data_IF_108068545383
#
_entry.id   IF_108068545383
#
_cell.length_a   1.000
_cell.length_b   1.000
_cell.length_c   1.000
_cell.angle_alpha   90.00
_cell.angle_beta   90.00
_cell.angle_gamma   90.00
#
_symmetry.space_group_name_H-M   'P 1'
#
loop_
_entity.id
_entity.type
_entity.pdbx_description
1 polymer ?
#
# COMPACT_ATOMS: atom_id res chain seq x y z
N UNK A 1 19.65 6.17 20.89
CA UNK A 1 17.96 6.84 20.79
C UNK A 1 17.05 6.01 21.18
N UNK A 2 16.74 4.44 21.18
CA UNK A 2 16.45 3.47 21.63
C UNK A 2 16.64 2.40 21.59
N UNK A 3 16.95 2.50 23.21
CA UNK A 3 18.02 1.43 23.92
C UNK A 3 17.24 0.15 24.15
N UNK A 4 16.90 -0.89 23.32
CA UNK A 4 16.90 -2.57 23.41
C UNK A 4 15.06 -2.30 23.38
N UNK A 5 14.56 -1.15 24.43
CA UNK A 5 13.03 -1.72 24.22
C UNK A 5 12.26 -0.60 23.13
N UNK A 6 10.94 -0.61 22.79
CA UNK A 6 10.06 0.02 21.94
C UNK A 6 9.26 -0.64 20.89
N UNK A 7 8.87 -0.56 20.09
CA UNK A 7 7.92 -0.77 19.03
C UNK A 7 8.07 -2.42 18.28
N UNK A 8 7.98 -3.04 18.21
CA UNK A 8 8.05 -4.34 17.57
C UNK A 8 7.75 -4.28 15.91
N UNK A 9 8.30 -3.22 15.36
CA UNK A 9 7.72 -2.61 13.52
C UNK A 9 7.53 -4.25 12.96
N UNK A 10 6.82 -4.21 12.23
CA UNK A 10 6.48 -4.97 11.21
C UNK A 10 6.16 -4.55 9.52
N UNK A 11 6.09 -5.68 8.84
CA UNK A 11 6.41 -5.50 7.38
C UNK A 11 7.37 -4.33 6.88
N UNK A 12 8.71 -3.91 7.64
CA UNK A 12 9.49 -3.43 6.92
C UNK A 12 9.65 -1.98 7.91
N UNK A 13 8.59 -1.66 8.58
CA UNK A 13 8.48 -0.71 9.40
C UNK A 13 10.04 -0.37 10.49
N UNK A 14 10.35 0.92 10.60
CA UNK A 14 11.50 1.23 11.74
C UNK A 14 11.22 2.16 12.23
N UNK A 15 11.65 1.24 14.01
CA UNK A 15 11.35 2.30 15.09
C UNK A 15 11.62 3.99 15.18
N UNK A 16 11.02 5.05 15.00
CA UNK A 16 10.83 6.01 15.20
C UNK A 16 12.19 6.57 16.29
N UNK A 17 13.36 7.33 15.35
CA UNK A 17 13.91 7.74 16.84
C UNK A 17 13.37 8.94 17.72
N UNK A 18 12.52 9.84 17.26
CA UNK A 18 11.29 10.66 17.95
C UNK A 18 10.59 9.76 19.42
N UNK A 19 10.33 8.88 18.64
CA UNK A 19 9.47 8.29 20.25
C UNK A 19 9.34 6.44 19.76
N UNK A 20 10.08 5.95 20.63
CA UNK A 20 10.53 4.67 20.48
C UNK A 20 9.07 3.90 20.68
N UNK A 21 7.78 4.29 20.90
CA UNK A 21 6.92 3.55 21.32
C UNK A 21 5.89 3.66 19.68
N UNK A 22 6.35 3.84 18.54
CA UNK A 22 6.08 3.70 17.53
C UNK A 22 6.81 3.14 16.01
N UNK A 23 6.10 3.06 15.05
CA UNK A 23 7.48 2.59 13.97
C UNK A 23 7.18 3.90 12.67
N UNK A 24 7.89 4.08 12.50
CA UNK A 24 8.02 4.83 10.56
C UNK A 24 7.47 3.56 9.49
N UNK A 25 6.47 3.77 9.32
CA UNK A 25 5.68 2.62 8.57
C UNK A 25 6.30 2.93 7.12
N UNK A 26 6.31 2.07 6.01
CA UNK A 26 6.48 1.54 4.56
C UNK A 26 4.92 2.41 4.20
N UNK A 27 5.03 2.93 2.47
CA UNK A 27 4.02 3.04 2.03
C UNK A 27 2.90 2.17 1.91
N UNK A 28 1.82 2.35 1.98
CA UNK A 28 0.29 1.41 2.28
C UNK A 28 0.69 0.69 3.97
N UNK A 29 1.25 0.76 4.51
CA UNK A 29 0.97 0.61 5.96
C UNK A 29 1.25 1.48 7.24
N UNK A 30 0.49 0.83 7.90
CA UNK A 30 -0.06 2.08 9.12
C UNK A 30 -0.14 1.92 10.50
N UNK A 31 -0.62 2.76 11.64
CA UNK A 31 -0.70 2.04 12.91
C UNK A 31 0.47 2.02 13.20
N UNK A 32 0.61 1.98 15.18
CA UNK A 32 1.91 2.16 15.84
C UNK A 32 2.77 1.22 15.64
N UNK A 33 2.50 -0.10 14.54
CA UNK A 33 3.61 -1.06 14.49
C UNK A 33 3.42 -1.42 13.23
N UNK A 34 3.06 -0.49 11.85
CA UNK A 34 3.07 -0.81 10.76
C UNK A 34 2.00 -2.21 10.18
N UNK A 35 0.99 -2.71 11.13
CA UNK A 35 -0.01 -3.77 11.14
C UNK A 35 -1.11 -3.52 10.97
N UNK A 36 -1.54 -2.22 10.47
CA UNK A 36 -2.57 -1.73 9.73
C UNK A 36 -2.46 -1.26 8.57
N UNK A 37 -3.38 -1.07 7.71
CA UNK A 37 -3.92 -0.56 6.43
C UNK A 37 -4.11 0.94 6.77
N UNK A 38 -3.31 1.94 6.45
CA UNK A 38 -3.38 3.69 6.61
C UNK A 38 -5.07 3.79 6.32
N UNK A 39 -5.37 5.03 7.13
CA UNK A 39 -6.45 5.29 6.55
C UNK A 39 -6.84 6.10 5.35
N UNK A 40 -7.85 6.95 5.21
CA UNK A 40 -7.68 6.95 3.98
C UNK A 40 -8.56 5.85 2.74
N UNK A 41 -8.90 6.37 1.45
CA UNK A 41 -9.13 5.26 0.61
C UNK A 41 -8.37 4.10 0.40
N UNK A 42 -9.31 2.78 0.34
CA UNK A 42 -9.35 1.57 -0.09
C UNK A 42 -9.38 0.75 0.67
N UNK A 43 -9.60 -0.76 0.79
CA UNK A 43 -10.13 -1.69 1.77
C UNK A 43 -9.73 -2.93 2.31
N UNK A 44 -9.63 -3.73 2.83
CA UNK A 44 -9.24 -5.02 3.59
C UNK A 44 -10.19 -5.90 2.75
N UNK A 45 -9.66 -7.10 1.99
CA UNK A 45 -10.35 -7.85 1.41
C UNK A 45 -9.56 -9.27 1.56
N UNK A 46 -10.52 -10.09 1.48
CA UNK A 46 -10.10 -11.93 1.64
C UNK A 46 -10.37 -12.39 0.45
N UNK A 47 -9.07 -13.00 0.09
CA UNK A 47 -9.24 -13.78 -1.37
C UNK A 47 -9.81 -15.13 -1.04
N UNK A 48 -10.73 -15.47 -1.73
CA UNK A 48 -11.86 -16.47 -2.00
C UNK A 48 -11.22 -17.72 -3.06
N UNK A 49 -11.70 -19.01 -3.03
CA UNK A 49 -11.45 -20.01 -4.35
C UNK A 49 -11.83 -19.15 -5.57
N UNK A 50 -12.76 -18.24 -5.57
CA UNK A 50 -12.95 -17.80 -6.96
C UNK A 50 -12.49 -16.25 -7.07
N UNK A 51 -12.55 -15.90 -8.49
CA UNK A 51 -12.52 -14.23 -8.61
C UNK A 51 -13.48 -13.55 -8.16
N UNK A 52 -12.50 -12.43 -7.90
CA UNK A 52 -13.65 -11.28 -7.01
C UNK A 52 -12.88 -9.99 -7.71
N UNK A 53 -14.02 -9.47 -8.05
CA UNK A 53 -13.64 -8.16 -9.05
C UNK A 53 -13.64 -6.85 -8.23
N UNK A 54 -12.72 -6.16 -8.50
CA UNK A 54 -12.85 -4.66 -7.76
C UNK A 54 -12.60 -3.83 -8.69
N UNK A 55 -13.48 -2.52 -8.83
CA UNK A 55 -13.06 -1.34 -9.28
C UNK A 55 -12.17 -0.43 -8.29
N UNK A 56 -11.17 0.41 -8.89
CA UNK A 56 -10.35 1.41 -8.12
C UNK A 56 -10.34 2.25 -8.81
N UNK A 57 -10.92 3.43 -8.01
CA UNK A 57 -11.07 4.71 -9.09
C UNK A 57 -9.90 5.66 -8.14
N UNK A 58 -9.12 6.30 -9.29
CA UNK A 58 -7.92 7.01 -8.07
C UNK A 58 -7.91 8.48 -8.96
N UNK A 59 -7.29 9.18 -8.54
CA UNK A 59 -7.69 10.81 -8.73
C UNK A 59 -8.53 11.36 -8.63
N UNK A 60 -8.75 12.90 -8.87
CA UNK A 60 -10.06 13.15 -8.41
C UNK A 60 -9.88 14.86 -9.81
N UNK A 61 -10.91 14.36 -10.66
CA UNK A 61 -11.03 15.45 -11.80
C UNK A 61 -11.57 16.87 -11.66
N UNK A 62 -11.48 17.74 -10.59
CA UNK A 62 -11.60 18.71 -10.36
C UNK A 62 -9.84 19.24 -10.03
N UNK A 63 -8.70 18.48 -10.05
CA UNK A 63 -7.73 18.91 -9.95
C UNK A 63 -7.21 19.03 -11.78
N UNK A 64 -6.97 20.17 -12.22
CA UNK A 64 -6.84 20.53 -13.54
C UNK A 64 -4.92 20.92 -13.97
N UNK A 65 -4.19 20.70 -12.44
CA UNK A 65 -2.58 20.88 -12.31
C UNK A 65 -1.94 19.31 -12.10
N UNK A 66 -0.86 19.57 -12.33
CA UNK A 66 -0.21 17.97 -11.53
C UNK A 66 0.29 18.53 -10.25
N UNK A 67 0.03 17.41 -9.11
CA UNK A 67 0.33 17.50 -8.07
C UNK A 67 1.76 17.17 -7.63
N UNK A 68 2.60 17.75 -6.79
CA UNK A 68 3.57 17.49 -6.01
C UNK A 68 3.58 16.20 -5.26
N UNK A 69 2.36 16.06 -5.05
CA UNK A 69 2.10 14.17 -4.45
C UNK A 69 1.37 13.37 -4.69
N UNK A 70 1.40 12.19 -4.92
CA UNK A 70 0.62 11.47 -5.00
C UNK A 70 -0.70 11.28 -3.81
N UNK A 71 -2.03 11.29 -4.50
CA UNK A 71 -3.13 10.39 -3.81
C UNK A 71 -3.27 8.95 -3.47
N UNK A 72 -2.80 8.53 -2.15
CA UNK A 72 -2.82 7.17 -2.06
C UNK A 72 -4.14 6.48 -1.98
N UNK A 73 -4.63 5.83 -2.30
CA UNK A 73 -5.62 4.37 -1.89
C UNK A 73 -4.82 2.75 -1.30
N UNK A 74 -5.16 2.43 -0.62
CA UNK A 74 -4.58 1.43 0.24
C UNK A 74 -5.16 0.21 0.20
N UNK A 75 -5.48 -1.02 -0.72
CA UNK A 75 -6.16 -1.99 -0.17
C UNK A 75 -4.94 -3.41 -0.17
N UNK A 76 -5.77 -3.82 0.69
CA UNK A 76 -5.12 -5.23 1.37
C UNK A 76 -6.09 -5.92 0.89
N UNK A 77 -5.19 -7.38 0.39
CA UNK A 77 -5.58 -8.72 -0.38
C UNK A 77 -5.33 -10.07 0.68
N UNK A 78 -6.14 -10.01 1.65
CA UNK A 78 -5.44 -11.61 2.22
C UNK A 78 -6.27 -12.82 1.94
N UNK A 79 -4.98 -13.93 2.27
CA UNK A 79 -5.22 -14.84 1.64
C UNK A 79 -5.27 -15.55 3.37
N UNK A 80 -6.32 -16.76 3.03
CA UNK A 80 -6.61 -18.00 3.95
C UNK A 80 -4.75 -18.58 4.35
N UNK A 81 -5.15 -18.84 5.52
CA UNK A 81 -3.30 -19.16 5.93
C UNK A 81 -3.22 -21.03 5.09
N UNK A 82 -1.65 -20.82 4.39
CA UNK A 82 -1.41 -21.63 3.36
C UNK A 82 -1.64 -21.32 2.05
N UNK A 83 -2.45 -20.63 1.54
CA UNK A 83 -2.94 -19.93 0.65
C UNK A 83 -2.13 -18.76 -0.08
N UNK A 84 -2.14 -18.77 -1.44
CA UNK A 84 -1.47 -17.91 -2.61
C UNK A 84 -2.60 -16.72 -2.87
N UNK A 85 -2.30 -15.82 -3.04
CA UNK A 85 -3.09 -14.91 -3.53
C UNK A 85 -2.95 -14.76 -5.28
N UNK A 86 -3.71 -15.36 -6.57
CA UNK A 86 -3.85 -14.19 -7.62
C UNK A 86 -4.32 -13.00 -7.68
N UNK A 87 -3.27 -12.16 -8.59
CA UNK A 87 -4.42 -10.53 -8.75
C UNK A 87 -3.88 -10.91 -10.32
N UNK A 88 -5.19 -9.65 -10.74
CA UNK A 88 -4.89 -9.88 -12.01
C UNK A 88 -5.77 -8.63 -12.36
N UNK A 89 -4.78 -7.57 -13.19
CA UNK A 89 -5.62 -5.74 -14.10
C UNK A 89 -6.22 -6.88 -14.73
N UNK A 90 -7.55 -6.22 -14.81
CA UNK A 90 -8.52 -6.71 -15.89
C UNK A 90 -9.05 -5.53 -16.88
N UNK A 91 -8.82 -4.57 -16.89
CA UNK A 91 -8.70 -3.21 -17.66
C UNK A 91 -8.48 -1.89 -16.74
N UNK A 92 -7.90 -1.34 -17.46
CA UNK A 92 -7.21 -0.08 -17.05
C UNK A 92 -8.18 1.22 -18.23
N UNK A 93 -8.44 2.08 -17.02
CA UNK A 93 -9.28 3.29 -18.14
C UNK A 93 -8.64 4.59 -17.73
N UNK A 94 -8.74 5.44 -18.86
CA UNK A 94 -8.15 6.79 -18.02
C UNK A 94 -6.65 6.69 -17.93
N UNK A 95 -5.84 5.49 -18.14
CA UNK A 95 -4.42 5.83 -17.91
C UNK A 95 -3.63 6.67 -19.47
N UNK A 96 -2.99 7.67 -18.87
CA UNK A 96 -2.37 8.30 -19.04
C UNK A 96 -0.42 8.37 -19.15
N UNK A 97 0.12 7.83 -19.65
CA UNK A 97 1.12 7.34 -19.50
C UNK A 97 2.02 7.67 -21.06
N UNK A 98 3.02 8.72 -21.52
CA UNK A 98 3.78 8.74 -22.43
C UNK A 98 5.05 8.38 -22.62
N UNK A 99 6.43 8.88 -21.38
CA UNK A 99 7.74 8.28 -21.58
C UNK A 99 7.58 7.25 -19.99
N UNK A 100 6.47 6.99 -19.72
CA UNK A 100 6.25 6.64 -18.00
C UNK A 100 4.68 6.91 -17.62
N UNK A 101 4.64 5.88 -16.56
CA UNK A 101 3.44 6.45 -15.63
C UNK A 101 3.71 7.09 -14.68
N UNK A 102 4.10 8.65 -14.03
CA UNK A 102 4.60 9.65 -13.55
C UNK A 102 3.71 10.25 -13.05
N UNK A 103 2.50 10.41 -13.35
CA UNK A 103 1.34 11.09 -12.48
C UNK A 103 0.53 10.08 -11.85
N UNK A 104 0.77 8.98 -12.26
CA UNK A 104 -0.62 7.98 -11.77
C UNK A 104 0.07 6.77 -12.34
N UNK A 105 -0.19 5.64 -11.05
CA UNK A 105 0.33 4.31 -11.06
C UNK A 105 -0.71 3.29 -10.34
N UNK A 106 0.30 1.62 -10.42
CA UNK A 106 -0.87 0.78 -9.31
C UNK A 106 0.11 0.32 -9.21
N UNK A 107 0.69 -0.41 -7.72
CA UNK A 107 1.95 -1.19 -7.19
C UNK A 107 1.12 -2.08 -6.50
N UNK A 108 1.74 -3.49 -6.86
CA UNK A 108 1.45 -4.53 -6.42
C UNK A 108 2.30 -5.03 -5.14
N UNK A 109 2.29 -4.92 -4.13
CA UNK A 109 3.36 -5.01 -2.88
C UNK A 109 3.55 -6.35 -2.77
N UNK A 110 4.37 -7.19 -3.10
CA UNK A 110 3.79 -8.62 -2.78
C UNK A 110 5.48 -9.16 -1.89
N UNK A 111 6.57 -8.41 -2.19
CA UNK A 111 7.80 -9.15 -0.99
C UNK A 111 7.91 -8.82 0.35
N UNK A 112 8.31 -9.83 1.31
CA UNK A 112 8.09 -9.74 2.43
C UNK A 112 8.87 -8.37 3.06
N UNK A 113 9.50 -7.44 2.55
CA UNK A 113 10.29 -6.56 3.21
C UNK A 113 9.06 -5.35 2.07
N UNK A 114 8.29 -4.72 3.15
CA UNK A 114 7.21 -3.66 2.30
C UNK A 114 7.89 -2.14 2.18
N UNK A 115 9.11 -2.08 2.31
CA UNK A 115 10.05 -0.76 2.03
C UNK A 115 10.53 -0.71 0.99
N UNK A 116 10.48 -1.45 -0.43
CA UNK A 116 11.26 -1.95 -1.03
C UNK A 116 9.86 -1.77 -2.19
N UNK A 117 10.12 -1.02 -3.41
CA UNK A 117 9.04 -1.05 -4.40
C UNK A 117 9.44 -2.70 -5.25
N UNK A 118 8.00 -2.66 -5.30
CA UNK A 118 8.02 -4.19 -6.52
C UNK A 118 9.28 -3.89 -7.32
N UNK A 119 9.70 -4.92 -7.49
CA UNK A 119 10.41 -4.86 -9.25
C UNK A 119 9.53 -4.74 -10.62
#
# INVERSE_FOLDING_TARGET
>A
ICAAKGAACVNGGKRNPKNCAVCICPAGYGGALCNLRPAGCGAVMTAGPTWKSKVVTLGDATNTEIRDTYAMCNDWVKAPAGKKIQVQVATMVGVDCHYGCWTQGIEFKTLPNKLNTNP
#
